data_IF_857686522796
#
_entry.id   IF_857686522796
#
_cell.length_a   1.000
_cell.length_b   1.000
_cell.length_c   1.000
_cell.angle_alpha   90.00
_cell.angle_beta   90.00
_cell.angle_gamma   90.00
#
_symmetry.space_group_name_H-M   'P 1'
#
loop_
_entity.id
_entity.type
_entity.pdbx_description
1 polymer ?
#
# COMPACT_ATOMS: atom_id res chain seq x y z
N UNK A 1 -25.30 -5.44 15.77
CA UNK A 1 -24.62 -4.52 15.08
C UNK A 1 -23.90 -4.07 15.65
N UNK A 2 -22.22 -4.05 15.15
CA UNK A 2 -20.74 -4.21 15.16
C UNK A 2 -20.55 -3.09 14.11
N UNK A 3 -20.32 -2.01 14.63
CA UNK A 3 -19.36 -0.93 13.17
C UNK A 3 -18.17 -0.78 13.96
N UNK A 4 -17.51 -0.45 13.08
CA UNK A 4 -15.67 -0.80 13.33
C UNK A 4 -14.93 0.20 12.13
N UNK A 5 -14.14 1.31 12.82
CA UNK A 5 -13.64 2.03 11.62
C UNK A 5 -11.96 1.94 11.76
N UNK A 6 -11.22 1.12 12.71
CA UNK A 6 -9.69 0.69 13.23
C UNK A 6 -9.64 -0.17 11.78
N UNK A 7 -8.30 0.11 11.27
CA UNK A 7 -8.06 -0.57 9.97
C UNK A 7 -6.17 -0.85 10.27
N UNK A 8 -6.47 -1.71 9.86
CA UNK A 8 -4.33 -1.86 9.93
C UNK A 8 -3.86 -2.11 8.86
N UNK A 9 -2.77 -1.33 8.70
CA UNK A 9 -2.25 -1.07 7.00
C UNK A 9 -1.38 -2.31 6.69
N UNK A 10 -1.47 -3.15 7.82
CA UNK A 10 -0.63 -4.16 7.41
C UNK A 10 -1.22 -5.76 7.77
N UNK A 11 -2.55 -5.96 7.36
CA UNK A 11 -3.25 -6.72 6.87
C UNK A 11 -3.39 -7.08 5.49
N UNK A 12 -2.98 -8.40 5.27
CA UNK A 12 -3.07 -8.84 4.02
C UNK A 12 -3.50 -8.67 3.04
N UNK A 13 -3.41 -8.06 1.98
CA UNK A 13 -3.65 -7.42 0.87
C UNK A 13 -3.95 -8.52 0.21
N UNK A 14 -3.39 -9.68 -0.16
CA UNK A 14 -4.01 -10.64 -1.22
C UNK A 14 -4.33 -11.87 -0.52
N UNK A 15 -4.78 -11.64 0.84
CA UNK A 15 -5.59 -13.11 1.17
C UNK A 15 -5.63 -12.68 2.34
N UNK A 16 -7.07 -13.72 3.22
CA UNK A 16 -7.12 -13.41 4.59
C UNK A 16 -6.40 -13.45 5.46
N UNK A 17 -6.41 -12.55 6.36
CA UNK A 17 -5.19 -12.65 7.51
C UNK A 17 -5.80 -13.11 8.90
N UNK A 18 -5.20 -12.98 9.63
CA UNK A 18 -5.89 -13.52 11.22
C UNK A 18 -6.63 -12.93 12.03
N UNK A 19 -7.20 -11.40 11.91
CA UNK A 19 -8.33 -10.63 11.67
C UNK A 19 -9.67 -11.01 10.96
N UNK A 20 -9.06 -11.12 10.19
CA UNK A 20 -10.78 -11.56 9.14
C UNK A 20 -10.38 -12.92 9.28
N UNK A 21 -9.71 -13.99 9.46
CA UNK A 21 -10.31 -15.28 9.90
C UNK A 21 -11.12 -15.57 11.28
N UNK A 22 -10.61 -14.57 12.16
CA UNK A 22 -11.48 -14.78 13.37
C UNK A 22 -12.35 -13.73 13.02
N UNK A 23 -12.56 -12.96 12.70
CA UNK A 23 -14.06 -12.18 12.26
C UNK A 23 -14.77 -13.09 11.43
N UNK A 24 -14.59 -13.89 10.15
CA UNK A 24 -15.87 -14.70 9.63
C UNK A 24 -15.80 -15.95 10.78
N UNK A 25 -15.39 -16.78 11.52
CA UNK A 25 -15.54 -17.22 12.50
C UNK A 25 -16.33 -16.72 13.28
N UNK A 26 -16.00 -15.70 13.71
CA UNK A 26 -17.01 -14.83 14.88
C UNK A 26 -18.73 -14.58 14.11
N UNK A 27 -18.65 -13.95 12.99
CA UNK A 27 -19.46 -13.95 12.11
C UNK A 27 -20.66 -14.93 11.91
N UNK A 28 -19.83 -16.37 11.47
CA UNK A 28 -20.51 -17.22 10.75
C UNK A 28 -21.42 -18.11 12.48
N UNK A 29 -20.82 -18.20 13.39
CA UNK A 29 -21.18 -18.42 14.41
C UNK A 29 -22.29 -18.00 15.49
N UNK A 30 -22.55 -16.47 14.92
CA UNK A 30 -23.13 -15.71 15.70
C UNK A 30 -24.30 -15.68 14.82
N UNK A 31 -25.29 -14.56 15.15
CA UNK A 31 -25.97 -13.72 14.30
C UNK A 31 -26.22 -12.04 14.49
N UNK A 32 -24.73 -11.75 14.16
CA UNK A 32 -24.36 -10.28 14.06
C UNK A 32 -24.15 -9.61 12.32
N UNK A 33 -24.70 -8.22 12.85
CA UNK A 33 -24.44 -7.72 11.38
C UNK A 33 -22.88 -6.99 11.87
N UNK A 34 -21.89 -6.98 10.89
CA UNK A 34 -21.20 -6.23 11.37
C UNK A 34 -20.74 -4.86 10.19
N UNK A 35 -20.33 -4.07 10.29
CA UNK A 35 -20.22 -2.65 9.02
C UNK A 35 -18.59 -2.14 9.50
N UNK A 36 -18.18 -2.14 8.38
CA UNK A 36 -16.59 -2.06 8.28
C UNK A 36 -16.35 -0.84 7.44
N UNK A 37 -15.49 0.43 7.92
CA UNK A 37 -15.22 1.56 6.53
C UNK A 37 -14.47 0.59 5.80
N UNK A 38 -14.51 1.38 4.41
CA UNK A 38 -13.58 1.04 3.27
C UNK A 38 -12.31 1.65 3.23
N UNK A 39 -12.63 2.74 4.27
CA UNK A 39 -11.44 3.78 4.22
C UNK A 39 -11.57 4.77 2.81
N UNK A 40 -9.68 5.71 2.71
CA UNK A 40 -10.30 6.47 1.65
C UNK A 40 -9.06 6.22 1.04
N UNK A 41 -8.29 5.14 0.96
CA UNK A 41 -6.73 5.19 0.07
C UNK A 41 -7.21 4.39 -0.73
N UNK A 42 -8.40 3.93 -1.46
CA UNK A 42 -8.64 3.29 -2.99
C UNK A 42 -7.83 4.02 -4.02
N UNK A 43 -8.04 5.67 -3.73
CA UNK A 43 -6.56 5.91 -4.79
C UNK A 43 -5.03 6.63 -4.69
N UNK A 44 -5.15 6.22 -3.48
CA UNK A 44 -3.14 6.14 -3.22
C UNK A 44 -2.63 4.51 -3.39
N UNK A 45 -2.76 4.18 -4.45
CA UNK A 45 -2.18 3.02 -4.27
C UNK A 45 -1.57 2.54 -5.77
N UNK A 46 -0.98 1.35 -5.97
CA UNK A 46 -0.74 0.60 -7.21
C UNK A 46 -0.89 -0.46 -7.10
N UNK A 47 -1.49 -1.36 -7.91
CA UNK A 47 -1.38 -2.82 -7.80
C UNK A 47 -1.25 -3.44 -9.43
N UNK A 48 -0.10 -4.29 -9.26
CA UNK A 48 0.72 -4.66 -11.17
C UNK A 48 1.04 -5.55 -10.36
N UNK A 49 1.62 -6.78 -11.72
CA UNK A 49 2.66 -7.63 -12.27
C UNK A 49 4.00 -6.61 -11.46
N UNK A 50 5.51 -7.33 -11.03
CA UNK A 50 6.60 -6.60 -11.77
C UNK A 50 6.83 -6.81 -12.52
N UNK A 51 7.12 -5.73 -13.18
CA UNK A 51 7.56 -5.27 -14.56
C UNK A 51 9.05 -4.65 -14.37
N UNK A 52 9.91 -5.62 -14.99
CA UNK A 52 11.58 -5.41 -14.77
C UNK A 52 11.88 -3.93 -15.54
N UNK A 53 12.49 -2.40 -14.71
CA UNK A 53 13.04 -1.61 -15.64
C UNK A 53 13.92 -1.91 -16.52
N UNK A 54 13.95 -1.47 -18.17
CA UNK A 54 14.59 -1.64 -18.70
C UNK A 54 16.64 -0.66 -18.28
N UNK A 55 17.28 -1.63 -18.33
CA UNK A 55 18.80 -1.52 -17.89
C UNK A 55 18.73 -1.53 -16.35
N UNK A 56 18.14 -2.15 -15.79
CA UNK A 56 18.03 -2.09 -14.42
C UNK A 56 17.12 -3.29 -13.96
N UNK A 57 17.46 -4.37 -14.54
CA UNK A 57 15.93 -5.40 -14.07
C UNK A 57 15.50 -5.76 -12.79
N UNK A 58 16.36 -5.47 -11.62
CA UNK A 58 15.97 -5.63 -10.24
C UNK A 58 14.69 -4.47 -10.09
N UNK A 59 14.65 -3.72 -10.62
CA UNK A 59 14.08 -2.58 -9.94
C UNK A 59 12.58 -2.28 -10.77
N UNK A 60 11.14 -2.16 -10.19
CA UNK A 60 10.10 -2.64 -11.02
C UNK A 60 10.18 -0.73 -11.57
N UNK A 61 9.56 -0.88 -12.56
CA UNK A 61 8.98 0.17 -13.69
C UNK A 61 7.30 0.13 -13.18
N UNK A 62 6.69 1.09 -12.62
CA UNK A 62 5.29 1.19 -12.55
C UNK A 62 4.57 1.57 -13.53
N UNK A 63 5.39 1.89 -14.69
CA UNK A 63 4.66 2.88 -16.11
C UNK A 63 4.64 1.40 -16.80
N UNK A 64 5.36 0.54 -16.67
CA UNK A 64 5.50 -0.94 -17.65
C UNK A 64 6.43 -0.23 -19.12
N UNK A 65 7.08 0.22 -18.44
CA UNK A 65 7.98 0.34 -20.42
C UNK A 65 7.15 1.35 -20.81
N UNK A 66 6.38 2.54 -20.29
CA UNK A 66 5.82 3.67 -21.21
C UNK A 66 6.81 4.81 -21.13
N UNK A 67 6.49 5.82 -21.27
CA UNK A 67 7.31 6.90 -21.69
C UNK A 67 7.51 7.87 -20.46
N UNK A 68 7.09 8.00 -19.58
CA UNK A 68 6.46 8.48 -18.08
C UNK A 68 8.00 7.40 -17.04
N UNK A 69 8.60 8.55 -16.30
CA UNK A 69 9.69 7.83 -15.45
C UNK A 69 8.80 6.95 -14.44
N UNK A 70 9.66 5.45 -14.07
CA UNK A 70 8.88 4.59 -14.24
C UNK A 70 8.41 4.65 -12.44
N UNK A 71 8.69 5.14 -11.75
CA UNK A 71 8.27 5.32 -9.94
C UNK A 71 6.85 5.74 -9.49
N UNK A 72 6.94 5.24 -8.49
CA UNK A 72 5.45 5.96 -7.90
C UNK A 72 6.40 7.43 -6.95
N UNK A 73 5.51 8.68 -7.20
CA UNK A 73 6.17 9.62 -6.44
C UNK A 73 4.84 10.43 -6.03
N UNK A 74 5.62 11.16 -4.86
CA UNK A 74 5.23 11.96 -3.63
C UNK A 74 5.82 13.13 -3.62
N UNK A 75 4.73 14.72 -2.71
CA UNK A 75 5.92 15.37 -2.51
C UNK A 75 5.34 15.67 -1.38
N UNK A 76 6.73 15.66 -0.43
CA UNK A 76 6.41 15.31 0.77
C UNK A 76 7.19 16.88 2.09
N UNK A 77 6.38 18.18 1.80
CA UNK A 77 6.82 19.07 2.72
C UNK A 77 7.42 18.69 3.71
N UNK A 78 8.70 20.21 4.53
CA UNK A 78 9.08 20.75 5.37
C UNK A 78 8.17 19.81 6.80
N UNK A 79 8.77 19.13 7.90
CA UNK A 79 7.71 18.63 8.74
C UNK A 79 6.60 17.36 8.43
N UNK A 80 6.17 17.01 7.30
CA UNK A 80 5.28 16.67 6.79
C UNK A 80 5.81 14.97 6.73
N UNK A 81 5.19 14.15 6.47
CA UNK A 81 5.45 12.52 6.87
C UNK A 81 4.41 11.91 5.88
N UNK A 82 5.03 10.42 5.21
CA UNK A 82 4.41 9.66 4.84
C UNK A 82 4.76 8.21 5.45
N UNK A 83 3.72 7.41 5.07
CA UNK A 83 4.10 5.90 5.26
C UNK A 83 3.76 4.89 3.67
N UNK A 84 4.44 4.02 3.64
CA UNK A 84 4.36 3.56 2.72
C UNK A 84 4.45 1.62 3.13
N UNK A 85 3.29 0.79 1.91
CA UNK A 85 3.18 -0.50 2.56
C UNK A 85 3.56 -1.14 1.56
N UNK A 86 3.94 -1.99 1.22
CA UNK A 86 4.81 -2.90 0.05
C UNK A 86 4.39 -4.14 0.38
N UNK A 87 3.36 -4.79 -0.30
CA UNK A 87 3.25 -6.55 -0.24
C UNK A 87 2.88 -7.41 -1.62
N UNK A 88 3.75 -7.90 -1.53
CA UNK A 88 3.41 -9.12 -2.70
C UNK A 88 2.58 -10.17 -2.67
N UNK A 89 1.94 -10.71 -3.26
CA UNK A 89 1.61 -12.48 -3.50
C UNK A 89 1.72 -14.15 -3.33
N UNK A 90 2.40 -13.61 -2.26
CA UNK A 90 3.26 -14.68 -1.15
C UNK A 90 2.23 -15.08 -0.03
N UNK A 91 2.16 -16.09 0.81
CA UNK A 91 1.07 -16.37 1.75
C UNK A 91 2.20 -15.53 2.76
N UNK A 92 1.30 -15.05 3.78
CA UNK A 92 1.73 -14.54 4.71
C UNK A 92 2.53 -15.36 5.67
N UNK A 93 3.72 -15.79 6.18
CA UNK A 93 4.80 -16.39 7.18
C UNK A 93 5.37 -17.50 6.02
N UNK A 94 5.35 -17.87 4.89
CA UNK A 94 6.04 -18.42 4.49
C UNK A 94 6.92 -17.51 2.82
N UNK A 95 6.89 -16.17 2.56
CA UNK A 95 7.57 -15.79 1.63
C UNK A 95 8.83 -16.05 1.79
N UNK A 96 9.49 -16.40 0.33
CA UNK A 96 10.39 -16.64 -0.21
C UNK A 96 11.35 -15.99 -1.11
N UNK A 97 10.16 -14.95 -1.88
CA UNK A 97 10.91 -13.86 -2.54
C UNK A 97 10.99 -12.07 -1.70
N UNK A 98 12.16 -11.60 -2.34
CA UNK A 98 12.60 -10.65 -1.41
C UNK A 98 12.23 -9.60 -1.70
N UNK A 99 11.61 -8.76 -1.62
CA UNK A 99 11.35 -6.88 -2.37
C UNK A 99 11.78 -6.44 -1.34
N UNK A 100 12.26 -5.00 -1.84
CA UNK A 100 12.79 -4.25 -0.82
C UNK A 100 12.30 -2.55 -1.30
N UNK A 101 11.78 -2.17 -0.41
CA UNK A 101 11.28 -0.59 -0.41
C UNK A 101 11.98 0.58 -0.45
N UNK A 102 12.22 1.33 -0.98
CA UNK A 102 13.29 2.39 -0.78
C UNK A 102 12.24 3.76 -1.24
N UNK A 103 12.81 4.99 -0.26
CA UNK A 103 11.99 6.49 -0.70
C UNK A 103 13.51 7.11 -1.57
N UNK A 104 13.35 7.53 -2.01
CA UNK A 104 14.90 8.58 -2.98
C UNK A 104 13.58 10.20 -2.78
N UNK A 105 14.56 10.75 -2.33
CA UNK A 105 14.57 12.20 -2.35
C UNK A 105 15.72 13.52 -3.41
N UNK A 106 14.82 13.99 -4.14
CA UNK A 106 14.69 14.58 -5.56
C UNK A 106 16.14 15.86 -4.65
N UNK A 107 15.58 16.20 -3.90
CA UNK A 107 16.22 17.71 -3.01
C UNK A 107 17.59 16.87 -2.55
N UNK A 108 17.87 16.35 -2.27
CA UNK A 108 18.81 15.72 -1.33
C UNK A 108 19.75 14.72 -2.32
N UNK A 109 19.62 14.01 -3.36
CA UNK A 109 20.06 13.22 -4.37
C UNK A 109 20.22 12.02 -3.99
N UNK A 110 19.59 11.22 -2.69
CA UNK A 110 19.66 10.90 -2.04
C UNK A 110 18.74 9.80 -1.92
N UNK A 111 18.97 8.16 -1.31
CA UNK A 111 18.05 7.69 -0.53
C UNK A 111 17.55 7.77 0.77
N UNK A 112 16.68 7.92 1.50
CA UNK A 112 16.32 8.61 2.89
C UNK A 112 15.91 7.78 3.56
N UNK A 113 15.36 7.07 3.04
CA UNK A 113 14.35 5.56 3.49
C UNK A 113 14.50 4.39 3.12
N UNK A 114 14.70 3.33 3.81
CA UNK A 114 14.67 2.74 2.87
C UNK A 114 13.68 1.23 4.12
N UNK A 115 12.75 -0.18 3.53
CA UNK A 115 13.08 -1.18 4.62
C UNK A 115 13.01 -2.15 3.52
N UNK A 116 14.29 -3.37 3.83
CA UNK A 116 15.10 -4.68 3.49
C UNK A 116 14.82 -5.53 4.01
N UNK A 117 13.68 -5.61 4.88
CA UNK A 117 13.76 -6.79 5.66
C UNK A 117 13.93 -8.21 4.61
N UNK A 118 14.61 -9.10 4.53
CA UNK A 118 15.26 -10.25 3.72
C UNK A 118 14.22 -11.14 4.63
N UNK A 119 12.98 -11.73 3.29
CA UNK A 119 12.20 -12.94 3.25
C UNK A 119 13.18 -13.74 2.58
N UNK A 120 12.85 -15.12 3.76
CA UNK A 120 13.70 -16.33 3.05
C UNK A 120 12.97 -17.64 3.46
N UNK A 121 11.60 -17.84 3.29
CA UNK A 121 10.90 -19.16 3.21
C UNK A 121 9.92 -18.72 4.03
N UNK A 122 9.73 -18.35 5.34
CA UNK A 122 8.97 -18.29 6.62
C UNK A 122 8.78 -17.14 7.15
N UNK A 123 8.86 -16.05 6.28
CA UNK A 123 8.50 -14.54 6.34
C UNK A 123 7.33 -14.13 5.69
N UNK A 124 6.53 -12.48 6.36
CA UNK A 124 5.45 -11.95 5.75
C UNK A 124 5.76 -11.66 4.27
N UNK A 125 5.43 -11.00 3.04
CA UNK A 125 5.99 -10.45 2.32
C UNK A 125 5.40 -8.95 2.13
N UNK A 126 5.91 -8.68 3.14
CA UNK A 126 6.08 -7.31 3.37
C UNK A 126 7.17 -6.17 3.67
N UNK A 127 7.00 -4.97 3.23
CA UNK A 127 7.76 -3.69 3.80
C UNK A 127 6.88 -2.25 4.10
N UNK A 128 7.00 -2.00 5.08
CA UNK A 128 6.77 -0.73 5.83
C UNK A 128 8.29 0.05 5.79
N UNK A 129 7.92 1.17 5.23
CA UNK A 129 8.63 2.37 5.42
C UNK A 129 7.63 4.04 5.61
N UNK A 130 8.50 4.63 6.84
CA UNK A 130 8.01 5.95 7.46
C UNK A 130 9.02 6.99 7.25
N UNK A 131 8.52 8.29 6.87
CA UNK A 131 9.67 9.12 6.54
C UNK A 131 8.58 10.39 7.02
N UNK A 132 9.52 11.24 7.79
CA UNK A 132 9.31 12.48 8.09
C UNK A 132 10.24 13.51 7.42
N UNK A 133 9.89 14.53 6.66
CA UNK A 133 11.17 15.32 5.08
C UNK A 133 11.58 16.19 6.93
N UNK A 134 12.91 16.90 6.63
CA UNK A 134 13.20 17.79 6.58
C UNK A 134 13.49 18.66 5.94
N UNK A 135 13.92 20.12 6.55
CA UNK A 135 14.22 21.38 5.37
C UNK A 135 15.51 20.38 4.10
N UNK A 136 16.13 20.01 4.53
CA UNK A 136 17.13 19.36 3.90
C UNK A 136 16.40 18.74 2.26
N UNK A 137 15.27 17.42 2.67
CA UNK A 137 15.14 16.84 2.22
C UNK A 137 13.61 16.78 1.44
N UNK A 138 12.83 17.85 1.85
CA UNK A 138 11.58 18.65 1.69
C UNK A 138 11.20 18.68 0.30
N UNK A 139 10.36 18.48 -0.70
CA UNK A 139 9.83 18.49 -2.27
C UNK A 139 9.76 17.00 -2.37
N UNK A 140 10.20 17.15 -4.01
CA UNK A 140 9.78 15.75 -4.45
C UNK A 140 10.55 14.19 -3.91
N UNK A 141 9.85 13.39 -3.98
CA UNK A 141 10.21 12.21 -3.89
C UNK A 141 10.07 10.81 -4.53
N UNK A 142 10.68 9.84 -4.95
CA UNK A 142 10.15 8.66 -5.57
C UNK A 142 10.61 7.34 -4.34
N UNK A 143 9.31 6.33 -4.73
CA UNK A 143 9.31 5.45 -3.94
C UNK A 143 9.47 3.83 -5.02
N UNK A 144 10.63 3.61 -5.12
CA UNK A 144 11.21 2.32 -5.74
C UNK A 144 11.12 1.09 -5.37
N UNK A 145 10.69 0.59 -5.70
CA UNK A 145 10.94 -1.24 -5.62
C UNK A 145 11.76 -1.84 -6.18
N UNK A 146 12.68 -2.93 -5.56
CA UNK A 146 13.80 -3.30 -5.74
C UNK A 146 12.95 -4.54 -5.21
N UNK A 147 13.57 -6.01 -6.55
CA UNK A 147 13.46 -7.24 -6.44
C UNK A 147 14.74 -7.63 -6.06
N UNK A 148 14.70 -7.97 -4.33
CA UNK A 148 16.18 -8.13 -4.08
C UNK A 148 16.89 -9.59 -4.69
N UNK A 149 15.86 -10.54 -4.71
CA UNK A 149 15.86 -11.65 -5.25
C UNK A 149 14.53 -12.83 -5.19
N UNK A 150 14.50 -13.86 -6.24
CA UNK A 150 13.12 -14.94 -6.14
C UNK A 150 12.55 -14.12 -7.62
N UNK A 151 11.64 -14.87 -7.77
CA UNK A 151 10.31 -14.78 -8.92
C UNK A 151 9.76 -13.28 -8.77
N UNK A 152 9.32 -13.30 -10.24
CA UNK A 152 8.29 -11.89 -10.59
C UNK A 152 6.89 -12.08 -9.25
N UNK A 153 6.23 -11.47 -8.84
CA UNK A 153 4.97 -11.49 -7.90
C UNK A 153 3.94 -10.07 -8.30
N UNK A 154 2.96 -10.66 -8.07
CA UNK A 154 1.64 -9.35 -8.11
C UNK A 154 2.05 -8.41 -6.72
N UNK A 155 2.38 -7.13 -7.34
CA UNK A 155 2.80 -6.25 -6.15
C UNK A 155 1.59 -5.55 -5.87
N UNK A 156 1.23 -5.14 -4.38
CA UNK A 156 0.97 -3.93 -4.13
C UNK A 156 1.51 -2.94 -3.20
N UNK A 157 1.17 -1.82 -3.42
CA UNK A 157 1.94 -0.18 -2.81
C UNK A 157 0.65 -0.11 -2.37
N UNK A 158 0.52 0.70 -1.16
CA UNK A 158 -0.19 1.49 -0.45
C UNK A 158 0.39 2.60 0.10
N UNK A 159 0.14 4.05 0.12
CA UNK A 159 0.55 5.54 -0.39
C UNK A 159 0.03 5.97 1.12
N UNK A 160 0.17 6.39 2.42
CA UNK A 160 -0.82 7.09 3.14
C UNK A 160 0.26 8.92 3.73
N UNK A 161 -0.18 9.68 2.83
CA UNK A 161 0.71 10.62 3.00
C UNK A 161 -0.25 11.30 4.37
N UNK A 162 0.21 12.09 4.95
CA UNK A 162 0.17 12.44 6.73
C UNK A 162 0.64 14.43 6.49
N UNK A 163 -0.46 15.18 7.29
CA UNK A 163 0.09 16.12 7.30
C UNK A 163 -0.30 16.94 5.86
N UNK A 164 0.66 17.98 5.37
CA UNK A 164 0.46 18.28 3.79
C UNK A 164 1.23 17.34 2.47
N UNK A 165 1.41 16.37 2.78
CA UNK A 165 2.30 15.28 2.03
C UNK A 165 1.10 15.31 1.27
N UNK A 166 1.30 15.09 -0.30
CA UNK A 166 0.69 14.60 -1.50
C UNK A 166 0.97 13.76 -2.29
N UNK A 167 -0.05 13.00 -3.08
CA UNK A 167 0.45 12.10 -4.15
C UNK A 167 0.49 12.41 -5.95
N UNK A 168 1.41 11.82 -6.53
CA UNK A 168 1.16 12.26 -7.27
C UNK A 168 0.44 11.27 -8.24
N UNK A 169 -0.61 11.57 -9.33
CA UNK A 169 -1.05 10.41 -9.65
C UNK A 169 -0.65 9.68 -10.56
N UNK A 170 0.57 9.95 -11.34
CA UNK A 170 1.06 9.33 -12.69
C UNK A 170 1.43 7.73 -11.86
N UNK A 171 1.01 6.94 -12.71
CA UNK A 171 1.67 5.54 -11.90
C UNK A 171 0.90 5.05 -11.10
N UNK A 172 -0.08 5.66 -10.48
CA UNK A 172 -1.36 4.42 -9.53
C UNK A 172 -2.10 3.89 -10.60
N UNK A 173 -2.09 2.75 -9.83
CA UNK A 173 -3.90 1.81 -10.63
C UNK A 173 -4.68 1.27 -9.65
N UNK A 174 -5.46 2.22 -9.37
CA UNK A 174 -6.84 1.95 -8.08
C UNK A 174 -7.24 0.27 -8.58
N UNK A 175 -7.14 -0.48 -8.21
CA UNK A 175 -7.77 -1.52 -8.31
C UNK A 175 -8.15 -2.46 -6.43
N UNK A 176 -9.03 -3.00 -6.60
CA UNK A 176 -9.02 -4.07 -5.06
C UNK A 176 -8.41 -3.16 -3.91
N UNK A 177 -8.81 -1.70 -3.44
CA UNK A 177 -8.43 -1.52 -2.72
C UNK A 177 -9.33 -1.95 -1.57
N UNK A 178 -9.89 -2.48 -1.04
CA UNK A 178 -10.36 -2.91 -0.01
C UNK A 178 -9.91 -4.24 0.55
N UNK A 179 -9.31 -4.66 1.77
CA UNK A 179 -8.06 -5.94 1.85
C UNK A 179 -8.67 -5.87 3.41
N UNK A 180 -8.10 -7.14 3.88
CA UNK A 180 -8.12 -7.50 5.43
C UNK A 180 -9.70 -7.51 5.58
N UNK A 181 -9.71 -7.62 7.28
CA UNK A 181 -11.00 -7.95 7.48
C UNK A 181 -12.47 -7.05 7.08
N UNK A 182 -11.87 -5.90 6.66
CA UNK A 182 -13.05 -5.17 5.38
C UNK A 182 -13.54 -6.05 4.28
N UNK A 183 -12.77 -7.01 4.03
CA UNK A 183 -12.81 -7.45 2.87
C UNK A 183 -13.52 -9.35 3.02
N UNK A 184 -13.48 -9.46 4.38
CA UNK A 184 -14.59 -10.80 4.41
C UNK A 184 -15.94 -10.92 3.83
N UNK A 185 -16.05 -11.60 3.70
CA UNK A 185 -17.39 -11.99 2.49
C UNK A 185 -18.82 -11.83 3.44
N UNK A 186 -18.79 -11.79 4.91
CA UNK A 186 -20.27 -11.77 5.87
C UNK A 186 -19.96 -10.13 5.99
N UNK A 187 -18.95 -9.33 6.04
CA UNK A 187 -18.56 -8.13 6.24
C UNK A 187 -19.44 -6.91 5.22
N UNK A 188 -20.01 -6.00 5.99
CA UNK A 188 -20.76 -4.99 5.07
C UNK A 188 -19.75 -3.40 5.14
N UNK A 189 -18.62 -3.78 3.89
CA UNK A 189 -18.13 -2.20 3.85
C UNK A 189 -18.48 -1.21 2.96
N UNK A 190 -18.49 -0.21 4.27
CA UNK A 190 -19.18 1.26 3.60
C UNK A 190 -18.02 2.32 2.83
N UNK A 191 -18.44 2.97 2.11
CA UNK A 191 -18.26 4.34 2.00
C UNK A 191 -18.60 5.02 2.55
N UNK A 192 -18.00 6.88 2.85
CA UNK A 192 -18.88 7.90 2.91
C UNK A 192 -18.48 8.94 1.83
N UNK A 193 -19.56 9.85 1.63
CA UNK A 193 -19.05 10.97 1.00
C UNK A 193 -19.64 12.33 1.74
N UNK A 194 -18.66 13.34 1.25
CA UNK A 194 -19.10 14.54 1.92
C UNK A 194 -20.77 15.07 1.84
N UNK A 195 -21.32 15.28 2.74
CA UNK A 195 -23.07 15.57 2.90
C UNK A 195 -23.34 16.85 1.98
N UNK A 196 -22.36 17.91 1.52
CA UNK A 196 -22.32 18.72 0.67
C UNK A 196 -22.70 18.53 -1.10
N UNK A 197 -21.91 16.91 -1.37
CA UNK A 197 -21.44 16.55 -2.21
C UNK A 197 -22.74 16.86 -3.15
N UNK A 198 -23.07 17.78 -4.29
CA UNK A 198 -23.90 17.83 -5.17
C UNK A 198 -24.63 16.71 -5.60
N UNK A 199 -26.17 16.24 -5.12
CA UNK A 199 -26.90 15.25 -6.26
C UNK A 199 -26.86 13.86 -5.20
N UNK A 200 -25.92 13.93 -4.17
CA UNK A 200 -26.21 12.53 -3.42
C UNK A 200 -26.18 12.82 -1.99
N UNK A 201 -27.40 14.07 -1.89
CA UNK A 201 -27.74 14.51 -0.46
C UNK A 201 -29.45 14.70 -0.34
N UNK A 202 -30.28 13.81 -1.12
CA UNK A 202 -31.86 13.44 -1.57
C UNK A 202 -31.77 12.11 -0.76
#
# INVERSE_FOLDING_TARGET
VICDDISWITEPFFEDGAVAAHLTSVLGANNLVYVKSAGNNGQNHYQGDFFPLLGNPTIHDFNEGGTHPPHLYVNIPNGSNLSAVLQWDDAFGASDNDYDLFLFSFASGAIVASSEARQNGNDDPLEVLSYQATAVTAGDFALVVSKFSGNAKTLEVFIYPQDNSAIYANNLKPADAVFGHAAVEEAIAVGAIGAEDPGNDD
#
